data_IF_996539008748
#
_entry.id   IF_996539008748
#
_cell.length_a   1.000
_cell.length_b   1.000
_cell.length_c   1.000
_cell.angle_alpha   90.00
_cell.angle_beta   90.00
_cell.angle_gamma   90.00
#
_symmetry.space_group_name_H-M   'P 1'
#
loop_
_entity.id
_entity.type
_entity.pdbx_description
1 polymer ?
#
# COMPACT_ATOMS: atom_id res chain seq x y z
N UNK A 1 -14.71 -36.89 -38.19
CA UNK A 1 -15.54 -37.83 -37.84
C UNK A 1 -15.11 -38.13 -36.97
N UNK A 2 -15.79 -37.95 -35.40
CA UNK A 2 -15.96 -38.60 -34.03
C UNK A 2 -16.49 -39.83 -33.89
N UNK A 3 -16.53 -41.22 -33.83
CA UNK A 3 -17.23 -42.13 -33.91
C UNK A 3 -17.25 -42.72 -32.49
N UNK A 4 -18.18 -41.98 -31.36
CA UNK A 4 -18.29 -42.85 -29.77
C UNK A 4 -17.46 -44.31 -30.02
N UNK A 5 -16.85 -44.68 -28.79
CA UNK A 5 -16.80 -45.93 -28.30
C UNK A 5 -17.70 -46.16 -27.74
N UNK A 6 -19.01 -46.64 -27.55
CA UNK A 6 -19.30 -47.32 -26.54
C UNK A 6 -18.76 -48.72 -25.71
N UNK A 7 -19.05 -47.99 -24.07
CA UNK A 7 -18.61 -49.64 -23.72
C UNK A 7 -19.43 -50.27 -22.52
N UNK A 8 -19.80 -51.51 -23.25
CA UNK A 8 -20.77 -52.30 -22.59
C UNK A 8 -20.16 -53.46 -21.96
N UNK A 9 -20.91 -53.13 -19.97
CA UNK A 9 -20.93 -53.96 -19.32
C UNK A 9 -21.73 -54.92 -19.30
N UNK A 10 -21.55 -56.26 -19.63
CA UNK A 10 -22.14 -57.15 -19.36
C UNK A 10 -21.57 -58.01 -17.77
N UNK A 11 -22.45 -57.82 -16.71
CA UNK A 11 -22.38 -58.21 -15.14
C UNK A 11 -23.45 -59.66 -15.13
N UNK A 12 -22.91 -60.78 -14.88
CA UNK A 12 -23.92 -61.85 -14.90
C UNK A 12 -23.53 -62.84 -13.47
N UNK A 13 -24.53 -63.50 -13.02
CA UNK A 13 -24.30 -63.52 -11.08
C UNK A 13 -24.70 -64.63 -10.53
N UNK A 14 -24.00 -64.87 -9.50
CA UNK A 14 -24.04 -66.25 -8.64
C UNK A 14 -23.20 -67.28 -9.01
N UNK A 15 -22.25 -67.87 -7.95
CA UNK A 15 -22.49 -67.72 -6.41
C UNK A 15 -21.70 -68.61 -5.83
N UNK A 16 -21.30 -67.77 -4.39
CA UNK A 16 -20.38 -68.18 -3.44
C UNK A 16 -18.79 -68.45 -3.70
N UNK A 17 -17.73 -68.42 -2.50
CA UNK A 17 -16.99 -67.14 -2.46
C UNK A 17 -15.74 -67.42 -1.93
N UNK A 18 -15.18 -66.97 -2.88
CA UNK A 18 -13.88 -66.35 -2.77
C UNK A 18 -13.02 -65.54 -4.10
N UNK A 19 -12.71 -64.59 -4.25
CA UNK A 19 -12.36 -63.97 -5.22
C UNK A 19 -13.27 -63.50 -6.49
N UNK A 20 -13.48 -62.51 -6.85
CA UNK A 20 -14.17 -61.61 -8.12
C UNK A 20 -13.02 -60.67 -8.60
N UNK A 21 -12.22 -61.55 -9.00
CA UNK A 21 -11.41 -59.81 -9.77
C UNK A 21 -11.93 -59.64 -11.02
N UNK A 22 -12.31 -58.17 -11.18
CA UNK A 22 -12.67 -57.47 -12.36
C UNK A 22 -11.26 -57.28 -13.21
N UNK A 23 -11.78 -58.45 -13.97
CA UNK A 23 -10.22 -58.23 -14.94
C UNK A 23 -10.85 -57.09 -16.24
N UNK A 24 -10.69 -55.96 -16.24
CA UNK A 24 -10.54 -54.66 -17.24
C UNK A 24 -9.72 -54.94 -18.40
N UNK A 25 -10.19 -56.45 -19.59
CA UNK A 25 -8.71 -56.36 -20.66
C UNK A 25 -9.32 -55.39 -21.81
N UNK A 26 -8.46 -54.48 -21.74
CA UNK A 26 -8.50 -53.65 -22.91
C UNK A 26 -8.23 -53.94 -23.70
N UNK A 27 -8.88 -54.34 -25.28
CA UNK A 27 -8.78 -54.92 -26.24
C UNK A 27 -8.31 -53.84 -27.37
N UNK A 28 -7.10 -53.59 -27.28
CA UNK A 28 -6.71 -52.95 -28.52
C UNK A 28 -6.56 -53.13 -29.65
N UNK A 29 -7.35 -52.67 -30.93
CA UNK A 29 -7.05 -53.22 -31.57
C UNK A 29 -6.17 -53.63 -32.61
N UNK A 30 -5.24 -54.51 -33.13
CA UNK A 30 -4.04 -54.50 -33.96
C UNK A 30 -4.20 -53.48 -34.95
N UNK A 31 -5.38 -53.13 -35.52
CA UNK A 31 -5.17 -52.38 -36.99
C UNK A 31 -4.78 -51.00 -36.95
N UNK A 32 -5.50 -50.49 -35.13
CA UNK A 32 -4.88 -49.38 -35.28
C UNK A 32 -3.47 -48.51 -35.26
N UNK A 33 -2.62 -49.72 -34.50
CA UNK A 33 -1.41 -49.57 -34.24
C UNK A 33 -0.52 -50.05 -35.82
N UNK A 34 -1.07 -51.26 -36.41
CA UNK A 34 -0.82 -51.33 -37.76
C UNK A 34 -1.03 -50.11 -39.08
N UNK A 35 -1.82 -49.61 -38.79
CA UNK A 35 -2.02 -48.26 -39.67
C UNK A 35 -1.52 -46.91 -39.27
N UNK A 36 -0.91 -46.63 -38.23
CA UNK A 36 -0.34 -45.85 -37.61
C UNK A 36 1.27 -45.84 -38.13
N UNK A 37 1.59 -47.08 -37.79
CA UNK A 37 3.55 -47.51 -38.56
C UNK A 37 3.18 -47.09 -39.79
N UNK A 38 2.18 -47.57 -40.53
CA UNK A 38 2.28 -47.48 -42.63
C UNK A 38 2.39 -45.79 -42.50
N UNK A 39 1.37 -45.45 -41.93
CA UNK A 39 1.55 -43.72 -42.56
C UNK A 39 2.86 -42.99 -42.00
N UNK A 40 3.70 -43.36 -40.89
CA UNK A 40 4.62 -42.55 -40.63
C UNK A 40 5.48 -42.70 -41.65
N UNK A 41 5.79 -43.91 -42.15
CA UNK A 41 6.86 -44.54 -42.76
C UNK A 41 6.87 -44.09 -44.51
N UNK A 42 5.16 -43.08 -44.69
CA UNK A 42 5.60 -42.75 -46.06
C UNK A 42 5.75 -40.85 -46.15
N UNK A 43 6.29 -40.28 -44.30
CA UNK A 43 6.32 -39.15 -44.55
C UNK A 43 7.95 -38.68 -44.29
N UNK A 44 8.52 -38.03 -45.82
CA UNK A 44 9.91 -37.16 -45.66
C UNK A 44 10.24 -36.74 -44.15
N UNK A 45 11.31 -36.88 -43.50
CA UNK A 45 11.86 -36.42 -42.33
C UNK A 45 11.40 -35.02 -41.77
N UNK A 46 11.43 -34.22 -42.75
CA UNK A 46 10.89 -32.53 -42.41
C UNK A 46 9.90 -32.63 -42.26
N UNK A 47 8.50 -33.41 -42.89
CA UNK A 47 7.10 -33.15 -42.74
C UNK A 47 6.90 -33.36 -41.04
N UNK A 48 7.51 -34.69 -40.41
CA UNK A 48 7.73 -35.08 -39.17
C UNK A 48 8.15 -34.06 -38.27
N UNK A 49 9.43 -33.30 -38.66
CA UNK A 49 10.10 -31.81 -37.72
C UNK A 49 8.88 -30.86 -37.90
N UNK A 50 8.44 -29.99 -39.17
CA UNK A 50 7.27 -29.11 -38.71
C UNK A 50 6.10 -29.75 -38.45
N UNK A 51 5.60 -31.20 -37.88
CA UNK A 51 4.51 -31.26 -37.00
C UNK A 51 5.06 -31.40 -35.69
N UNK A 52 6.33 -31.96 -35.32
CA UNK A 52 6.81 -31.82 -34.12
C UNK A 52 6.93 -30.55 -33.68
N UNK A 53 7.54 -29.67 -34.12
CA UNK A 53 7.64 -27.95 -33.93
C UNK A 53 6.60 -27.38 -33.85
N UNK A 54 5.40 -27.96 -34.70
CA UNK A 54 3.87 -26.98 -34.15
C UNK A 54 3.43 -27.18 -33.27
N UNK A 55 3.21 -28.59 -32.80
CA UNK A 55 2.74 -29.31 -31.48
C UNK A 55 3.46 -28.97 -30.18
N UNK A 56 4.89 -28.78 -30.55
CA UNK A 56 5.48 -27.77 -28.99
C UNK A 56 5.06 -26.65 -28.86
N UNK A 57 5.07 -25.80 -30.44
CA UNK A 57 4.60 -24.48 -30.30
C UNK A 57 3.01 -23.89 -29.36
N UNK A 58 2.47 -25.19 -30.15
CA UNK A 58 0.95 -24.93 -29.88
C UNK A 58 0.90 -25.39 -28.10
N UNK A 59 1.63 -26.21 -27.70
CA UNK A 59 2.03 -26.56 -26.33
C UNK A 59 2.33 -25.30 -25.67
N UNK A 60 3.60 -25.00 -26.09
CA UNK A 60 4.04 -23.60 -24.94
C UNK A 60 3.01 -22.28 -25.33
N UNK A 61 2.14 -22.24 -26.15
CA UNK A 61 1.20 -20.86 -26.20
C UNK A 61 0.13 -21.18 -25.24
N UNK A 62 -0.78 -22.53 -25.42
CA UNK A 62 -1.13 -23.02 -24.54
C UNK A 62 -1.13 -22.99 -23.10
N UNK A 63 0.04 -23.40 -22.45
CA UNK A 63 1.08 -23.39 -21.18
C UNK A 63 1.25 -22.07 -20.94
N UNK A 64 1.22 -20.83 -21.81
CA UNK A 64 1.60 -19.53 -21.30
C UNK A 64 0.20 -18.67 -21.50
N UNK A 65 -0.35 -19.33 -21.90
CA UNK A 65 -1.74 -18.75 -22.02
C UNK A 65 -2.66 -18.83 -20.51
N UNK A 66 -2.80 -20.42 -20.37
CA UNK A 66 -2.42 -20.89 -18.90
C UNK A 66 -1.50 -20.67 -17.77
N UNK A 67 -0.55 -20.06 -17.88
CA UNK A 67 -0.01 -19.30 -16.56
C UNK A 67 -0.12 -17.96 -17.07
N UNK A 68 -0.43 -17.32 -18.27
CA UNK A 68 -0.84 -15.87 -17.89
C UNK A 68 -2.55 -15.84 -17.10
N UNK A 69 -3.51 -16.59 -17.57
CA UNK A 69 -4.91 -16.50 -17.08
C UNK A 69 -4.88 -17.05 -15.30
N UNK A 70 -3.78 -18.04 -14.96
CA UNK A 70 -4.04 -18.44 -14.05
C UNK A 70 -3.06 -17.78 -12.95
N UNK A 71 -1.90 -16.78 -13.58
CA UNK A 71 -1.01 -15.98 -12.54
C UNK A 71 -1.19 -15.24 -12.78
N UNK A 72 -1.73 -14.71 -13.91
CA UNK A 72 -2.24 -12.87 -14.02
C UNK A 72 -3.57 -12.92 -12.93
N UNK A 73 -3.06 -12.03 -11.61
CA UNK A 73 -4.14 -11.49 -11.33
C UNK A 73 -4.85 -10.37 -10.84
N UNK A 74 -5.88 -10.03 -11.00
CA UNK A 74 -6.75 -8.91 -10.55
C UNK A 74 -7.16 -8.31 -9.83
N UNK A 75 -7.05 -7.13 -8.74
CA UNK A 75 -7.94 -6.83 -7.61
C UNK A 75 -9.57 -6.23 -8.19
N UNK A 76 -10.14 -6.91 -7.32
CA UNK A 76 -11.68 -6.90 -7.02
C UNK A 76 -11.81 -6.23 -5.67
N UNK A 77 -12.82 -5.04 -6.23
CA UNK A 77 -13.29 -3.96 -5.07
C UNK A 77 -14.81 -4.33 -4.80
N UNK A 78 -15.27 -4.49 -3.63
CA UNK A 78 -16.53 -4.20 -3.23
C UNK A 78 -16.99 -2.84 -2.09
N UNK A 79 -17.82 -2.31 -2.45
CA UNK A 79 -18.36 -1.49 -1.07
C UNK A 79 -19.54 -2.63 -0.34
N UNK A 80 -19.41 -3.19 0.88
CA UNK A 80 -20.03 -3.79 1.90
C UNK A 80 -20.50 -2.15 2.69
N UNK A 81 -22.24 -2.51 3.09
CA UNK A 81 -22.75 -1.69 4.19
C UNK A 81 -23.82 -2.39 4.72
N UNK A 82 -23.51 -2.27 5.91
CA UNK A 82 -24.44 -2.21 7.35
C UNK A 82 -24.30 -1.73 8.13
N UNK A 83 -26.01 -1.91 9.27
CA UNK A 83 -26.05 -1.27 10.02
C UNK A 83 -25.25 -2.23 11.79
N UNK A 84 -24.79 -1.08 12.52
CA UNK A 84 -24.53 -1.80 13.87
C UNK A 84 -25.42 -1.28 14.76
N UNK A 85 -25.94 -1.93 15.66
CA UNK A 85 -26.87 -1.60 15.91
C UNK A 85 -26.56 -1.75 17.94
N UNK A 86 -25.53 -1.61 18.43
CA UNK A 86 -25.25 -1.73 19.84
C UNK A 86 -24.45 -0.70 20.13
N UNK A 87 -24.86 -0.30 19.01
CA UNK A 87 -23.44 1.25 19.26
C UNK A 87 -24.43 2.67 19.08
N UNK A 88 -24.45 3.42 19.75
CA UNK A 88 -24.71 4.76 19.47
C UNK A 88 -23.82 5.74 18.45
N UNK A 89 -24.76 6.64 17.68
CA UNK A 89 -24.01 7.56 16.72
C UNK A 89 -23.44 8.92 17.47
N UNK A 90 -21.87 8.92 17.12
CA UNK A 90 -21.34 10.42 17.89
C UNK A 90 -20.83 10.82 16.67
N UNK A 91 -21.20 12.04 16.85
CA UNK A 91 -21.13 13.29 15.72
C UNK A 91 -19.43 13.17 15.19
N UNK A 92 -18.41 12.85 16.61
CA UNK A 92 -16.74 12.85 16.28
C UNK A 92 -16.44 11.58 15.37
N UNK A 93 -17.57 10.88 14.73
CA UNK A 93 -17.35 10.01 13.29
C UNK A 93 -17.59 10.72 12.03
N UNK A 94 -18.14 11.88 11.74
CA UNK A 94 -17.80 12.96 10.52
C UNK A 94 -16.51 12.66 10.29
N UNK A 95 -15.38 13.31 11.51
CA UNK A 95 -13.71 13.10 11.37
C UNK A 95 -13.57 11.92 10.84
N UNK A 96 -12.71 11.55 9.94
CA UNK A 96 -12.00 10.46 10.38
C UNK A 96 -10.31 10.41 10.77
N UNK A 97 -10.02 11.51 11.61
CA UNK A 97 -9.28 11.63 12.63
C UNK A 97 -9.08 11.78 13.60
N UNK A 98 -10.33 11.82 14.23
CA UNK A 98 -10.77 11.37 15.40
C UNK A 98 -10.28 10.04 16.34
N UNK A 99 -10.32 9.92 17.88
CA UNK A 99 -10.30 8.75 18.26
C UNK A 99 -11.17 7.71 18.30
N UNK A 100 -12.41 8.31 18.28
CA UNK A 100 -13.68 7.89 18.04
C UNK A 100 -13.93 7.09 16.74
N UNK A 101 -13.84 7.79 15.90
CA UNK A 101 -13.55 7.19 14.55
C UNK A 101 -12.60 6.11 14.47
N UNK A 102 -11.55 6.20 14.39
CA UNK A 102 -10.55 5.63 14.06
C UNK A 102 -10.55 3.95 14.81
N UNK A 103 -11.16 4.21 16.26
CA UNK A 103 -11.16 3.22 17.20
C UNK A 103 -12.49 1.91 16.86
N UNK A 104 -13.20 2.59 16.38
CA UNK A 104 -14.61 1.92 15.80
C UNK A 104 -14.06 1.29 14.54
N UNK A 105 -13.93 2.41 13.54
CA UNK A 105 -12.81 1.37 12.41
C UNK A 105 -12.04 0.63 12.36
N UNK A 106 -11.08 0.94 13.62
CA UNK A 106 -10.52 -0.34 14.08
C UNK A 106 -11.13 -1.67 14.33
N UNK A 107 -12.02 -1.81 15.32
CA UNK A 107 -13.33 -2.86 15.51
C UNK A 107 -13.71 -3.44 14.09
N UNK A 108 -14.08 -2.79 13.08
CA UNK A 108 -14.70 -2.94 12.48
C UNK A 108 -14.02 -3.67 11.46
N UNK A 109 -12.81 -3.23 10.64
CA UNK A 109 -11.58 -3.83 10.33
C UNK A 109 -11.08 -4.98 10.53
N UNK A 110 -11.22 -5.00 12.04
CA UNK A 110 -10.72 -6.27 12.70
C UNK A 110 -11.39 -7.91 12.27
N UNK A 111 -12.72 -7.27 12.62
CA UNK A 111 -14.03 -7.84 12.65
C UNK A 111 -13.84 -8.23 10.76
N UNK A 112 -13.93 -7.66 10.01
CA UNK A 112 -13.65 -8.22 8.70
C UNK A 112 -12.65 -8.61 8.07
N UNK A 113 -11.30 -8.66 8.90
CA UNK A 113 -10.03 -9.42 8.54
C UNK A 113 -10.62 -10.66 9.32
N UNK A 114 -11.50 -10.56 10.46
CA UNK A 114 -11.50 -11.98 10.87
C UNK A 114 -12.22 -13.28 10.17
N UNK A 115 -13.64 -12.31 9.49
CA UNK A 115 -14.52 -12.68 8.65
C UNK A 115 -13.64 -13.49 7.02
N UNK A 116 -12.98 -12.66 6.79
CA UNK A 116 -12.10 -13.29 5.89
C UNK A 116 -11.10 -14.05 5.77
N UNK A 117 -10.37 -13.64 6.67
CA UNK A 117 -8.95 -14.17 7.16
C UNK A 117 -9.48 -16.00 7.70
N UNK A 118 -9.80 -15.67 8.01
CA UNK A 118 -10.39 -17.55 8.39
C UNK A 118 -11.59 -18.51 7.82
N UNK A 119 -11.81 -17.70 6.21
CA UNK A 119 -12.54 -18.29 5.14
C UNK A 119 -11.66 -19.00 4.39
N UNK A 120 -12.06 -19.82 3.41
CA UNK A 120 -11.93 -19.69 1.77
C UNK A 120 -10.98 -18.52 1.10
N UNK A 121 -11.35 -17.47 1.31
CA UNK A 121 -10.80 -16.28 0.81
C UNK A 121 -9.41 -15.90 1.30
N UNK A 122 -9.06 -16.72 2.77
CA UNK A 122 -7.71 -16.16 3.39
C UNK A 122 -6.46 -15.54 2.49
N UNK A 123 -6.32 -16.22 1.28
CA UNK A 123 -5.30 -16.01 0.41
C UNK A 123 -5.65 -14.99 -0.52
N UNK A 124 -6.97 -14.59 -0.99
CA UNK A 124 -7.70 -13.91 -2.05
C UNK A 124 -7.87 -12.63 -1.44
N UNK A 125 -8.18 -12.51 0.15
CA UNK A 125 -8.67 -11.00 0.70
C UNK A 125 -7.38 -9.98 1.01
N UNK A 126 -7.25 -8.96 1.03
CA UNK A 126 -5.91 -8.15 0.59
C UNK A 126 -5.93 -7.47 1.86
N UNK A 127 -7.03 -6.21 2.13
CA UNK A 127 -7.60 -5.59 3.17
C UNK A 127 -9.13 -5.47 3.25
N UNK A 128 -9.22 -4.44 4.39
CA UNK A 128 -11.30 -3.69 4.52
C UNK A 128 -10.50 -2.37 5.10
N UNK A 129 -11.67 -1.71 4.48
CA UNK A 129 -11.09 -0.08 5.08
C UNK A 129 -12.49 0.53 5.12
N UNK A 130 -12.74 0.98 6.51
CA UNK A 130 -14.23 1.74 6.57
C UNK A 130 -13.95 3.22 6.16
N UNK A 131 -14.78 3.25 4.86
CA UNK A 131 -15.05 4.06 4.28
C UNK A 131 -16.26 5.63 5.06
N UNK A 132 -17.00 5.22 5.57
CA UNK A 132 -18.06 6.05 6.48
C UNK A 132 -18.66 5.70 7.79
N UNK A 133 -18.71 5.92 8.42
CA UNK A 133 -19.70 5.92 9.44
C UNK A 133 -20.63 6.98 9.58
N UNK A 134 -21.91 6.75 9.21
CA UNK A 134 -23.13 7.43 9.27
C UNK A 134 -24.33 7.22 10.19
N UNK A 135 -24.91 8.17 10.48
CA UNK A 135 -25.85 8.19 11.60
C UNK A 135 -26.98 7.28 11.02
N UNK A 136 -27.59 6.60 11.94
CA UNK A 136 -28.82 5.67 10.95
C UNK A 136 -29.86 5.31 12.74
N UNK A 137 -31.55 5.62 12.34
CA UNK A 137 -32.14 5.52 13.52
C UNK A 137 -32.24 4.02 14.31
N UNK A 138 -31.49 3.08 14.01
CA UNK A 138 -31.02 2.17 14.55
C UNK A 138 -29.72 1.84 15.17
N UNK A 139 -28.59 3.08 15.07
CA UNK A 139 -27.26 2.94 15.15
C UNK A 139 -26.39 3.41 14.33
N UNK A 140 -25.49 3.20 13.93
CA UNK A 140 -23.86 3.55 12.81
C UNK A 140 -24.34 2.30 11.41
N UNK A 141 -24.46 3.48 10.55
CA UNK A 141 -24.37 2.79 9.35
C UNK A 141 -22.95 2.35 9.12
N UNK A 142 -22.45 1.66 8.24
CA UNK A 142 -21.10 1.14 7.90
C UNK A 142 -20.93 1.30 6.48
N UNK A 143 -19.97 2.29 5.78
CA UNK A 143 -19.64 1.50 4.66
C UNK A 143 -18.35 1.21 4.94
N UNK A 144 -17.78 0.13 4.26
CA UNK A 144 -16.39 -0.47 3.91
C UNK A 144 -15.76 -0.97 2.86
N UNK A 145 -14.77 -0.52 2.29
CA UNK A 145 -14.32 -1.03 1.17
C UNK A 145 -13.63 -2.14 1.09
N UNK A 146 -13.96 -3.41 0.57
CA UNK A 146 -13.10 -4.71 0.37
C UNK A 146 -12.12 -5.10 -0.61
N UNK A 147 -10.85 -4.99 -0.60
CA UNK A 147 -10.05 -5.40 -1.57
C UNK A 147 -10.03 -6.98 -1.65
N UNK A 148 -9.83 -7.44 -2.62
CA UNK A 148 -9.72 -8.65 -3.02
C UNK A 148 -8.51 -8.78 -4.49
N UNK A 149 -7.91 -10.06 -3.92
CA UNK A 149 -7.16 -10.23 -5.56
C UNK A 149 -7.64 -12.19 -5.96
N UNK A 150 -7.93 -11.74 -7.11
CA UNK A 150 -8.80 -13.22 -7.84
C UNK A 150 -8.12 -13.37 -9.34
N UNK A 151 -7.93 -14.37 -9.44
CA UNK A 151 -7.32 -15.27 -10.44
C UNK A 151 -8.14 -14.43 -11.69
N UNK A 152 -7.48 -13.61 -12.96
CA UNK A 152 -8.03 -13.00 -14.34
C UNK A 152 -9.29 -13.96 -14.54
N UNK A 153 -9.38 -15.20 -15.09
CA UNK A 153 -9.60 -16.29 -15.03
C UNK A 153 -11.34 -16.32 -14.18
N UNK A 154 -11.20 -16.10 -13.43
CA UNK A 154 -12.69 -16.60 -12.05
C UNK A 154 -13.33 -15.34 -12.40
N UNK A 155 -15.21 -15.58 -12.80
CA UNK A 155 -16.03 -14.70 -13.48
C UNK A 155 -16.12 -13.56 -11.92
N UNK A 156 -16.77 -12.37 -12.23
CA UNK A 156 -17.11 -11.49 -11.56
C UNK A 156 -18.55 -11.97 -10.34
N UNK A 157 -19.21 -12.82 -11.05
CA UNK A 157 -20.35 -13.22 -10.45
C UNK A 157 -20.08 -14.14 -9.38
N UNK A 158 -19.04 -15.18 -10.41
CA UNK A 158 -18.75 -16.01 -9.21
C UNK A 158 -17.39 -15.58 -7.47
N UNK A 159 -16.83 -14.68 -7.77
CA UNK A 159 -15.83 -14.22 -6.71
C UNK A 159 -16.78 -13.53 -5.78
N UNK A 160 -17.79 -12.25 -6.62
CA UNK A 160 -19.22 -11.89 -5.70
C UNK A 160 -19.72 -12.57 -4.53
N UNK A 161 -20.62 -13.79 -5.46
CA UNK A 161 -21.03 -14.76 -4.71
C UNK A 161 -20.17 -15.31 -3.95
N UNK A 162 -19.23 -15.55 -4.07
CA UNK A 162 -18.49 -16.52 -2.88
C UNK A 162 -17.98 -15.27 -1.63
N UNK A 163 -17.66 -13.95 -1.62
CA UNK A 163 -17.64 -12.80 -0.90
C UNK A 163 -18.66 -12.62 -0.19
N UNK A 164 -19.39 -12.37 -1.37
CA UNK A 164 -21.31 -11.85 0.03
C UNK A 164 -21.39 -13.24 1.03
N UNK A 165 -21.49 -15.02 0.52
CA UNK A 165 -21.87 -16.14 0.81
C UNK A 165 -21.00 -15.68 2.26
N UNK A 166 -19.53 -15.54 2.14
CA UNK A 166 -18.43 -15.37 3.12
C UNK A 166 -19.21 -14.89 4.31
N UNK A 167 -18.80 -12.98 3.57
CA UNK A 167 -19.64 -12.03 4.39
C UNK A 167 -20.72 -12.29 5.61
N UNK A 168 -22.01 -13.03 4.55
CA UNK A 168 -23.33 -12.79 5.61
C UNK A 168 -22.93 -14.08 6.53
N UNK A 169 -22.61 -15.62 6.16
CA UNK A 169 -22.91 -16.49 6.79
C UNK A 169 -21.29 -15.82 8.12
N UNK A 170 -20.40 -15.76 8.31
CA UNK A 170 -19.51 -15.67 9.05
C UNK A 170 -19.74 -14.10 10.03
N UNK A 171 -20.52 -13.18 9.62
CA UNK A 171 -20.77 -12.18 10.28
C UNK A 171 -22.24 -12.56 11.19
N UNK A 172 -22.74 -13.49 11.19
CA UNK A 172 -24.20 -14.02 11.74
C UNK A 172 -23.55 -15.33 12.77
N UNK A 173 -22.31 -15.54 12.61
CA UNK A 173 -21.21 -16.64 13.42
C UNK A 173 -20.12 -15.93 14.32
N UNK A 174 -20.18 -14.72 14.10
CA UNK A 174 -18.77 -14.19 14.41
C UNK A 174 -19.13 -13.77 15.99
N UNK A 175 -18.42 -13.87 16.97
CA UNK A 175 -18.53 -13.77 18.45
C UNK A 175 -17.46 -12.43 18.09
N UNK A 176 -18.04 -11.08 17.86
CA UNK A 176 -17.68 -9.87 17.90
C UNK A 176 -18.73 -8.96 18.98
N UNK A 177 -17.67 -8.13 19.43
CA UNK A 177 -18.13 -6.80 20.47
C UNK A 177 -19.47 -5.91 19.78
N UNK A 178 -19.09 -5.99 17.99
CA UNK A 178 -20.49 -5.35 16.96
C UNK A 178 -21.18 -6.47 16.98
N UNK A 179 -22.92 -5.78 17.20
CA UNK A 179 -24.31 -6.48 16.77
C UNK A 179 -24.21 -6.05 15.41
N UNK A 180 -24.09 -7.10 14.25
CA UNK A 180 -24.42 -6.51 12.83
C UNK A 180 -26.10 -6.78 12.58
N UNK A 181 -26.69 -6.11 12.50
CA UNK A 181 -28.24 -6.46 11.86
C UNK A 181 -27.60 -7.14 10.21
N UNK A 182 -28.16 -8.23 10.20
CA UNK A 182 -28.21 -9.22 9.02
C UNK A 182 -29.06 -9.07 8.44
N UNK A 183 -30.30 -8.56 7.90
CA UNK A 183 -31.25 -7.80 6.85
C UNK A 183 -30.46 -6.51 6.27
N UNK A 184 -29.49 -5.73 7.07
CA UNK A 184 -29.18 -4.74 6.31
C UNK A 184 -27.74 -5.03 5.33
N UNK A 185 -27.24 -5.89 5.38
CA UNK A 185 -26.10 -6.03 4.92
C UNK A 185 -26.00 -6.02 3.36
N UNK A 186 -25.45 -5.18 2.69
CA UNK A 186 -25.16 -5.17 1.11
C UNK A 186 -23.54 -5.32 0.85
N UNK A 187 -23.84 -5.50 -0.61
CA UNK A 187 -22.37 -5.66 -0.97
C UNK A 187 -22.37 -5.45 -2.30
N UNK A 188 -22.15 -4.19 -2.95
CA UNK A 188 -22.14 -3.72 -4.32
C UNK A 188 -20.48 -4.07 -4.96
N UNK A 189 -20.26 -4.75 -6.06
CA UNK A 189 -19.09 -4.62 -6.73
C UNK A 189 -19.07 -3.44 -7.21
N UNK A 190 -17.79 -2.83 -7.34
CA UNK A 190 -17.09 -1.43 -7.70
C UNK A 190 -16.20 -1.52 -9.06
N UNK A 191 -15.91 -0.98 -9.94
CA UNK A 191 -15.12 -1.04 -10.75
C UNK A 191 -13.76 -0.55 -10.72
N UNK A 192 -12.84 -1.13 -11.03
CA UNK A 192 -11.53 -0.75 -10.55
C UNK A 192 -10.89 0.28 -10.20
N UNK A 193 -11.68 1.33 -11.53
CA UNK A 193 -11.30 3.10 -11.26
C UNK A 193 -12.48 3.56 -9.85
N UNK A 194 -13.17 3.08 -9.95
CA UNK A 194 -14.08 3.37 -8.68
C UNK A 194 -13.18 2.83 -7.43
N UNK A 195 -12.63 1.92 -7.21
CA UNK A 195 -12.44 1.23 -6.05
C UNK A 195 -10.54 1.70 -6.18
N UNK A 196 -10.11 2.13 -7.05
CA UNK A 196 -8.43 3.14 -6.71
C UNK A 196 -9.08 4.10 -6.59
N UNK A 197 -9.84 5.03 -7.05
CA UNK A 197 -10.44 5.94 -6.51
C UNK A 197 -10.67 6.52 -5.25
N UNK A 198 -11.66 5.67 -4.72
CA UNK A 198 -12.44 5.16 -3.53
C UNK A 198 -11.24 5.17 -2.80
N UNK A 199 -10.04 4.08 -2.97
CA UNK A 199 -8.97 3.94 -1.60
C UNK A 199 -7.97 5.14 -1.81
N UNK A 200 -7.45 5.95 -3.01
CA UNK A 200 -6.90 6.68 -3.05
C UNK A 200 -7.16 8.28 -2.53
N UNK A 201 -8.32 8.40 -2.43
CA UNK A 201 -9.08 9.68 -1.74
C UNK A 201 -9.13 9.11 -0.18
N UNK A 202 -8.63 8.05 0.49
CA UNK A 202 -8.08 8.24 1.77
C UNK A 202 -6.41 8.66 1.43
N UNK A 203 -6.16 9.39 3.12
CA UNK A 203 -5.05 9.72 3.12
C UNK A 203 -4.35 7.94 3.58
N UNK A 204 -2.83 8.25 3.55
CA UNK A 204 -1.68 6.81 4.40
C UNK A 204 -2.11 5.51 3.97
N UNK A 205 -2.59 5.54 2.87
CA UNK A 205 -3.13 4.32 2.38
C UNK A 205 -1.08 3.62 1.75
N UNK A 206 -0.55 3.08 1.68
CA UNK A 206 0.29 2.09 1.13
C UNK A 206 -0.16 1.28 0.39
N UNK A 207 0.69 0.89 -0.39
CA UNK A 207 0.32 -0.31 -1.18
C UNK A 207 1.26 -1.52 -0.50
N UNK A 208 0.77 -2.28 -0.15
CA UNK A 208 1.47 -3.38 0.28
C UNK A 208 2.01 -4.22 -0.85
N UNK A 209 3.28 -4.03 -1.19
CA UNK A 209 4.70 -5.01 -1.94
C UNK A 209 4.53 -6.18 -1.07
N UNK A 210 4.55 -7.38 -1.77
CA UNK A 210 4.91 -8.77 -1.21
C UNK A 210 5.97 -8.33 0.00
N UNK A 211 5.51 -8.89 1.27
CA UNK A 211 6.12 -8.74 2.37
C UNK A 211 7.95 -9.55 2.14
N UNK A 212 8.78 -8.97 1.61
CA UNK A 212 9.89 -10.08 1.99
C UNK A 212 10.07 -10.25 3.27
N UNK A 213 9.84 -11.32 3.38
CA UNK A 213 10.49 -11.93 4.69
C UNK A 213 12.09 -11.98 5.08
N UNK A 214 12.90 -10.87 5.30
CA UNK A 214 14.27 -9.99 5.11
C UNK A 214 14.25 -8.45 5.10
N UNK A 215 14.18 -8.60 6.49
CA UNK A 215 14.24 -7.17 6.97
C UNK A 215 16.26 -7.11 6.66
N UNK A 216 16.83 -7.32 5.44
CA UNK A 216 17.82 -7.14 5.25
C UNK A 216 18.23 -5.13 5.65
N UNK A 217 18.87 -5.00 7.11
CA UNK A 217 19.17 -3.77 7.30
C UNK A 217 20.18 -3.18 6.23
N UNK A 218 20.17 -2.66 4.57
CA UNK A 218 20.99 -2.19 4.25
C UNK A 218 21.02 -1.12 4.65
N UNK A 219 22.41 -1.01 5.06
CA UNK A 219 23.47 0.20 5.08
C UNK A 219 22.84 1.03 4.05
N UNK A 220 22.48 2.61 3.83
CA UNK A 220 22.17 3.42 3.09
C UNK A 220 20.76 3.46 1.80
N UNK A 221 19.82 2.35 2.85
CA UNK A 221 18.63 2.34 2.81
C UNK A 221 17.99 1.34 1.42
N UNK A 222 17.03 0.88 1.18
CA UNK A 222 15.94 0.24 0.06
C UNK A 222 15.61 1.02 -0.99
N UNK A 223 15.54 0.83 -2.48
CA UNK A 223 14.90 1.20 -3.37
C UNK A 223 13.24 0.96 -3.33
N UNK A 224 12.44 2.07 -3.26
CA UNK A 224 11.27 2.56 -2.88
C UNK A 224 10.66 1.71 -4.20
N UNK A 225 9.16 0.70 -4.34
CA UNK A 225 8.58 0.62 -5.72
C UNK A 225 7.37 1.43 -5.27
N UNK A 226 6.81 1.44 -6.49
CA UNK A 226 5.79 2.19 -7.15
C UNK A 226 4.43 2.14 -6.50
N UNK A 227 3.89 3.27 -5.57
CA UNK A 227 3.10 2.88 -4.81
C UNK A 227 3.40 2.72 -3.09
N UNK A 228 4.30 2.65 -3.06
CA UNK A 228 5.39 2.18 -1.41
C UNK A 228 5.14 3.77 -0.72
N UNK A 229 4.96 4.90 -1.50
CA UNK A 229 5.36 6.49 -0.71
C UNK A 229 4.57 7.25 -1.43
N UNK A 230 2.91 6.97 -1.95
CA UNK A 230 2.51 8.30 -2.97
C UNK A 230 2.43 9.35 -2.21
N UNK A 231 2.72 9.54 -1.36
CA UNK A 231 2.38 10.74 -0.40
C UNK A 231 3.89 11.53 -0.82
N UNK A 232 4.95 11.34 -1.23
CA UNK A 232 6.28 11.63 -1.32
C UNK A 232 6.14 12.59 -2.68
N UNK A 233 6.71 13.48 -2.17
CA UNK A 233 7.10 14.82 -3.38
C UNK A 233 8.25 15.49 -3.29
N UNK A 234 8.74 15.71 -4.51
CA UNK A 234 10.09 16.62 -4.89
C UNK A 234 9.26 18.12 -4.89
N UNK A 235 10.22 18.54 -4.06
CA UNK A 235 10.54 20.33 -4.69
C UNK A 235 11.98 20.73 -5.66
N UNK A 236 11.42 20.89 -6.42
CA UNK A 236 12.52 21.48 -7.58
C UNK A 236 12.61 22.68 -7.93
N UNK A 237 13.57 23.57 -7.17
CA UNK A 237 14.35 24.45 -7.67
C UNK A 237 14.84 24.78 -9.53
N UNK A 238 13.86 25.64 -10.47
CA UNK A 238 15.08 25.55 -11.86
C UNK A 238 14.92 24.39 -12.47
N UNK A 239 14.03 23.01 -12.21
CA UNK A 239 13.94 22.23 -12.57
C UNK A 239 14.98 20.83 -12.09
N UNK A 240 15.82 21.52 -10.64
CA UNK A 240 16.95 20.72 -9.75
C UNK A 240 16.06 20.29 -8.60
N UNK A 241 16.26 18.83 -8.28
CA UNK A 241 15.26 18.45 -7.01
C UNK A 241 16.67 19.20 -5.92
N UNK A 242 15.51 19.69 -4.39
CA UNK A 242 16.25 20.92 -3.69
C UNK A 242 15.54 19.97 -2.08
N UNK A 243 14.68 19.69 -1.87
CA UNK A 243 14.03 19.16 -1.56
C UNK A 243 12.88 17.67 -0.88
N UNK A 244 12.56 17.46 -0.39
CA UNK A 244 11.42 16.41 -0.12
C UNK A 244 10.31 17.22 0.11
N UNK A 245 8.87 16.61 0.17
CA UNK A 245 8.00 17.17 0.71
C UNK A 245 7.09 16.08 1.02
N UNK A 246 5.85 16.50 1.52
CA UNK A 246 4.20 15.16 2.12
C UNK A 246 3.71 15.98 1.01
N UNK A 247 2.46 14.97 0.41
CA UNK A 247 1.22 15.23 -0.25
C UNK A 247 0.03 15.07 1.24
N UNK A 248 -0.33 16.38 1.00
CA UNK A 248 -1.42 16.55 2.64
C UNK A 248 -2.61 16.79 1.80
N UNK A 249 -3.03 17.52 0.80
CA UNK A 249 -4.22 17.33 -0.30
C UNK A 249 -4.12 17.25 -1.73
N UNK A 250 -5.46 17.52 -2.21
CA UNK A 250 -4.72 17.64 -4.35
C UNK A 250 -4.25 18.62 -4.72
N UNK A 251 -3.91 19.76 -3.58
CA UNK A 251 -3.42 21.52 -3.22
C UNK A 251 -2.38 21.39 -2.57
N UNK A 252 -1.97 20.95 -1.60
CA UNK A 252 -1.05 21.38 -0.57
C UNK A 252 -0.07 20.21 -0.33
N UNK A 253 0.97 21.10 0.09
CA UNK A 253 2.10 20.31 0.03
C UNK A 253 2.86 20.52 1.91
N UNK A 254 3.02 20.06 2.80
CA UNK A 254 4.10 20.28 3.35
C UNK A 254 5.63 20.21 3.57
N UNK A 255 6.67 20.48 4.52
CA UNK A 255 7.55 20.44 3.96
C UNK A 255 8.81 21.27 4.73
N UNK A 256 9.95 21.42 4.82
CA UNK A 256 10.67 22.11 5.78
C UNK A 256 11.06 23.40 5.35
N UNK A 257 10.90 24.57 6.36
CA UNK A 257 11.48 26.20 5.96
C UNK A 257 12.50 26.14 5.45
N UNK A 258 13.48 25.99 5.51
CA UNK A 258 15.00 25.92 5.46
C UNK A 258 15.22 25.99 4.18
N UNK A 259 14.46 25.08 3.49
CA UNK A 259 14.07 24.52 1.59
C UNK A 259 14.32 25.80 0.79
N UNK A 260 13.39 27.07 1.15
CA UNK A 260 13.51 27.92 1.16
C UNK A 260 14.23 29.36 0.98
N UNK A 261 15.38 29.12 1.92
CA UNK A 261 16.12 29.93 2.10
C UNK A 261 17.06 30.02 1.07
N UNK A 262 16.79 31.62 0.90
CA UNK A 262 17.43 32.54 -0.26
C UNK A 262 16.91 32.84 -1.40
N UNK A 263 15.88 32.01 -1.72
CA UNK A 263 14.57 31.19 -2.78
C UNK A 263 13.53 31.43 -2.67
N UNK A 264 12.47 32.27 -2.66
CA UNK A 264 11.40 32.22 -2.47
C UNK A 264 10.17 32.76 -3.11
N UNK A 265 11.00 32.80 -4.64
CA UNK A 265 9.71 33.23 -5.76
C UNK A 265 8.92 32.53 -6.16
N UNK A 266 7.90 31.88 -6.00
CA UNK A 266 7.62 30.66 -6.33
C UNK A 266 7.05 30.40 -7.63
N UNK A 267 7.50 31.35 -8.96
CA UNK A 267 7.59 30.74 -10.47
C UNK A 267 8.70 29.37 -10.64
N UNK A 268 9.66 29.87 -9.90
CA UNK A 268 10.93 29.30 -9.80
C UNK A 268 10.75 27.60 -9.18
N UNK A 269 9.90 27.60 -8.62
CA UNK A 269 9.57 26.50 -8.05
C UNK A 269 8.61 25.18 -8.87
N UNK A 270 8.47 23.89 -8.64
CA UNK A 270 8.02 23.08 -8.97
C UNK A 270 7.81 21.29 -8.29
N UNK A 271 6.64 21.45 -8.27
CA UNK A 271 6.15 19.83 -7.24
C UNK A 271 6.52 18.54 -8.73
N UNK A 272 7.58 17.67 -8.37
CA UNK A 272 7.20 16.51 -8.82
C UNK A 272 6.85 15.04 -8.18
N UNK A 273 5.97 14.76 -8.67
CA UNK A 273 5.34 13.43 -7.76
C UNK A 273 5.84 11.96 -8.64
N UNK A 274 5.43 10.61 -7.68
CA UNK A 274 6.16 9.35 -7.98
C UNK A 274 7.49 8.86 -7.72
N UNK A 275 7.71 7.74 -8.21
CA UNK A 275 9.27 7.62 -7.69
C UNK A 275 10.48 7.86 -7.96
N UNK A 276 10.16 8.85 -9.18
CA UNK A 276 11.36 8.82 -10.21
C UNK A 276 11.66 10.64 -10.02
N UNK A 277 12.35 10.95 -10.09
CA UNK A 277 12.74 12.75 -10.31
C UNK A 277 12.97 12.70 -12.06
N UNK A 278 13.20 12.13 -12.81
CA UNK A 278 13.27 12.38 -13.99
C UNK A 278 12.84 10.80 -14.88
N UNK A 279 12.04 10.94 -15.64
CA UNK A 279 10.89 11.58 -15.63
C UNK A 279 9.94 11.22 -14.51
N UNK A 280 9.37 12.67 -13.81
CA UNK A 280 7.94 11.72 -12.80
C UNK A 280 6.99 11.58 -13.50
N UNK A 281 5.66 11.18 -12.49
CA UNK A 281 5.00 10.56 -12.72
C UNK A 281 3.90 11.73 -13.08
N UNK A 282 3.87 13.01 -12.07
CA UNK A 282 3.04 14.04 -12.52
C UNK A 282 4.16 15.17 -11.72
N UNK A 283 3.79 16.74 -12.73
CA UNK A 283 4.28 17.88 -12.28
C UNK A 283 4.03 18.88 -12.26
N UNK A 284 4.00 19.71 -11.23
CA UNK A 284 3.01 20.87 -11.34
C UNK A 284 3.89 21.99 -10.48
N UNK A 285 3.50 23.50 -11.09
CA UNK A 285 4.27 24.59 -10.44
C UNK A 285 3.90 24.93 -9.34
N UNK A 286 4.35 25.72 -8.51
CA UNK A 286 3.65 26.11 -7.47
C UNK A 286 3.29 27.11 -7.51
N UNK A 287 2.11 27.56 -6.89
CA UNK A 287 1.36 29.15 -6.66
C UNK A 287 1.90 29.85 -5.58
N UNK A 288 2.04 29.20 -3.93
CA UNK A 288 2.26 30.28 -2.67
C UNK A 288 2.90 28.53 -2.01
N UNK A 289 4.52 30.00 -1.52
CA UNK A 289 4.87 29.30 -0.02
C UNK A 289 4.73 29.99 1.21
N UNK A 290 4.41 29.22 1.78
CA UNK A 290 4.14 29.76 3.77
C UNK A 290 5.19 29.19 4.49
N UNK A 291 5.96 30.04 4.71
CA UNK A 291 7.04 29.73 5.75
C UNK A 291 6.52 29.77 7.17
N UNK A 292 6.94 29.47 8.06
CA UNK A 292 6.50 29.80 9.64
C UNK A 292 7.11 30.64 10.02
N UNK A 293 5.93 31.87 10.82
CA UNK A 293 6.25 32.95 10.64
C UNK A 293 7.27 33.10 12.10
N UNK A 294 8.01 32.68 12.70
CA UNK A 294 9.16 32.53 13.68
C UNK A 294 9.92 31.55 13.32
N UNK A 295 9.84 31.18 11.67
CA UNK A 295 11.25 30.70 11.52
C UNK A 295 12.62 31.33 11.75
N UNK A 296 14.03 31.26 11.76
CA UNK A 296 14.92 31.97 11.89
C UNK A 296 15.65 31.73 10.37
N UNK A 297 16.29 32.65 9.77
CA UNK A 297 17.18 32.45 8.66
C UNK A 297 18.59 32.26 9.39
N UNK A 298 18.53 32.04 10.59
CA UNK A 298 20.24 31.78 11.33
C UNK A 298 20.55 30.62 11.17
N UNK A 299 21.64 30.31 10.93
CA UNK A 299 21.69 28.86 10.25
C UNK A 299 22.09 27.76 11.87
N UNK A 300 22.07 28.43 12.98
CA UNK A 300 21.93 27.74 13.96
C UNK A 300 20.74 27.46 14.72
N UNK A 301 19.88 28.12 13.96
CA UNK A 301 18.25 27.93 14.44
C UNK A 301 18.04 27.26 14.10
N UNK A 302 17.38 26.12 14.87
CA UNK A 302 16.28 25.17 13.68
C UNK A 302 14.78 24.75 14.34
N UNK A 303 14.36 26.00 14.76
CA UNK A 303 13.18 25.85 15.79
C UNK A 303 12.06 26.44 14.17
N UNK A 304 11.30 26.24 14.36
CA UNK A 304 10.00 26.41 13.11
C UNK A 304 10.06 25.64 11.80
N UNK A 305 10.89 25.09 11.61
CA UNK A 305 11.47 24.39 10.33
C UNK A 305 10.38 23.88 9.79
N UNK A 306 9.47 24.63 9.43
CA UNK A 306 7.74 24.02 9.01
C UNK A 306 7.55 24.86 7.67
N UNK A 307 7.07 24.57 6.70
CA UNK A 307 6.34 25.19 5.66
C UNK A 307 5.02 24.59 4.54
N UNK A 308 4.43 25.11 4.21
CA UNK A 308 3.29 24.40 3.48
C UNK A 308 3.39 25.39 2.29
N UNK A 309 3.17 24.48 0.65
CA UNK A 309 3.43 24.46 -0.38
C UNK A 309 1.79 24.50 -0.79
N UNK A 310 1.71 25.54 -1.55
CA UNK A 310 0.35 25.54 -2.83
C UNK A 310 0.41 25.17 -4.04
N UNK A 311 -0.29 24.33 -4.59
CA UNK A 311 0.15 23.80 -6.00
C UNK A 311 -0.77 24.72 -7.15
N UNK A 312 -0.30 25.45 -8.07
CA UNK A 312 -1.15 26.22 -8.88
C UNK A 312 -2.02 25.05 -9.64
N UNK A 313 -2.03 24.06 -9.97
CA UNK A 313 -3.42 23.03 -10.20
C UNK A 313 -3.21 22.05 -9.03
N UNK A 314 -4.04 21.02 -9.16
CA UNK A 314 -4.36 20.00 -8.69
C UNK A 314 -3.67 18.87 -9.01
N UNK A 315 -3.37 18.09 -8.15
CA UNK A 315 -2.83 16.40 -8.52
C UNK A 315 -3.84 15.68 -8.20
N UNK A 316 -3.70 14.88 -9.27
CA UNK A 316 -4.49 13.49 -9.85
C UNK A 316 -4.31 12.71 -8.75
N UNK A 317 -4.87 12.01 -7.47
CA UNK A 317 -5.04 11.09 -6.96
C UNK A 317 -5.02 9.47 -7.69
N UNK A 318 -3.45 8.68 -7.52
CA UNK A 318 -3.49 7.43 -8.61
C UNK A 318 -2.91 6.67 -7.06
N UNK A 319 -2.96 5.19 -7.80
CA UNK A 319 -2.28 4.29 -6.41
C UNK A 319 -0.63 4.62 -6.43
N UNK A 320 -0.14 5.36 -7.09
CA UNK A 320 0.91 6.04 -6.89
C UNK A 320 1.97 7.34 -6.64
N UNK A 321 0.25 8.39 -6.22
CA UNK A 321 0.32 9.44 -5.82
C UNK A 321 -1.05 9.64 -5.22
N UNK A 322 -0.75 10.17 -3.90
CA UNK A 322 -1.90 10.64 -2.79
C UNK A 322 -1.76 10.88 -1.35
N UNK A 323 -2.48 11.78 -0.94
CA UNK A 323 -2.03 12.23 0.61
C UNK A 323 -1.57 11.21 1.44
N UNK A 324 -0.94 11.74 2.55
CA UNK A 324 -0.86 11.24 3.62
C UNK A 324 -1.42 11.60 5.12
N UNK A 325 -2.10 10.93 5.88
CA UNK A 325 -2.32 11.53 7.59
C UNK A 325 -1.90 12.25 7.76
N UNK A 326 -2.64 12.96 8.19
CA UNK A 326 -1.95 14.22 9.33
C UNK A 326 -2.16 13.75 10.44
N UNK A 327 -1.93 13.64 12.01
CA UNK A 327 -1.91 13.20 12.90
C UNK A 327 -2.84 14.46 13.83
N UNK A 328 -3.64 13.86 14.80
CA UNK A 328 -4.27 15.43 15.43
C UNK A 328 -3.32 15.86 16.38
N UNK A 329 -3.38 16.95 17.01
CA UNK A 329 -2.16 17.46 17.69
C UNK A 329 -2.01 16.86 18.86
N UNK A 330 -2.70 16.19 19.99
CA UNK A 330 -2.75 15.94 20.77
C UNK A 330 -1.79 14.09 20.35
N UNK A 331 -1.89 13.64 19.54
CA UNK A 331 -1.19 12.25 19.51
C UNK A 331 -0.16 12.46 19.69
N UNK A 332 0.31 10.98 20.15
CA UNK A 332 1.59 10.88 21.06
C UNK A 332 2.10 9.24 20.53
N UNK A 333 3.30 9.93 19.40
CA UNK A 333 3.61 8.57 18.67
C UNK A 333 4.59 8.03 20.04
N UNK A 334 5.01 6.84 20.33
CA UNK A 334 5.31 5.92 21.26
C UNK A 334 7.24 5.69 21.33
N UNK A 335 7.98 6.22 21.80
CA UNK A 335 9.49 5.84 21.41
C UNK A 335 9.54 4.58 21.56
N UNK A 336 10.39 4.26 20.39
CA UNK A 336 10.88 3.08 19.53
C UNK A 336 10.06 2.31 18.91
N UNK A 337 8.72 3.80 18.43
CA UNK A 337 8.07 3.06 17.17
C UNK A 337 9.01 3.30 16.12
N UNK A 338 8.99 1.87 15.23
CA UNK A 338 9.49 1.56 13.88
C UNK A 338 8.65 3.04 12.96
N UNK A 339 9.37 3.67 12.54
CA UNK A 339 9.14 4.57 11.26
C UNK A 339 10.00 4.53 9.91
N UNK A 340 9.04 5.01 9.07
CA UNK A 340 10.10 5.13 7.39
C UNK A 340 10.27 6.44 6.93
N UNK A 341 11.40 6.91 6.66
CA UNK A 341 12.33 8.36 6.62
C UNK A 341 12.35 7.43 4.54
N UNK A 342 11.90 8.55 3.81
CA UNK A 342 11.93 8.24 2.29
C UNK A 342 12.47 9.32 1.89
N UNK A 343 13.52 9.55 0.77
CA UNK A 343 13.91 10.88 -0.26
C UNK A 343 15.21 10.18 -1.37
N UNK A 344 15.85 11.43 -1.67
CA UNK A 344 16.03 11.31 -2.95
C UNK A 344 17.68 11.67 -2.41
N UNK A 345 17.55 11.91 -1.53
CA UNK A 345 19.15 12.45 -0.77
C UNK A 345 20.11 11.99 -1.22
N UNK A 346 21.21 12.26 -0.94
CA UNK A 346 23.05 11.73 -1.47
C UNK A 346 22.74 10.32 -0.07
N UNK A 347 23.67 9.31 -0.82
CA UNK A 347 24.05 8.19 -0.52
C UNK A 347 25.03 8.06 1.01
N UNK A 348 25.69 9.14 0.66
CA UNK A 348 27.42 9.61 1.88
C UNK A 348 27.43 11.21 1.57
N UNK A 349 27.94 11.61 2.52
CA UNK A 349 28.09 12.37 3.04
C UNK A 349 28.81 13.57 1.83
N UNK A 350 27.83 14.92 1.46
CA UNK A 350 28.41 15.58 0.20
C UNK A 350 28.35 15.06 -0.83
N UNK A 351 27.39 13.74 -0.97
CA UNK A 351 27.03 13.44 -2.59
C UNK A 351 25.83 14.12 -2.99
N UNK A 352 25.56 13.63 -4.05
CA UNK A 352 24.09 14.05 -5.11
C UNK A 352 23.10 13.21 -4.69
N UNK A 353 21.97 13.70 -5.15
CA UNK A 353 20.78 13.61 -4.97
C UNK A 353 20.65 11.86 -6.37
N UNK A 354 20.14 10.70 -5.95
CA UNK A 354 19.72 9.82 -6.22
C UNK A 354 18.22 9.76 -7.61
N UNK A 355 18.58 9.46 -8.55
CA UNK A 355 17.27 9.02 -9.49
C UNK A 355 15.63 8.47 -9.01
N UNK A 356 15.94 7.77 -7.98
CA UNK A 356 15.15 6.54 -7.85
C UNK A 356 14.93 6.99 -6.09
N UNK A 357 13.72 6.89 -5.81
CA UNK A 357 13.47 7.12 -4.51
C UNK A 357 13.80 5.99 -3.33
N UNK A 358 14.54 6.49 -2.61
CA UNK A 358 15.23 5.05 -1.40
C UNK A 358 13.93 5.38 0.05
N UNK A 359 13.90 4.56 0.65
CA UNK A 359 13.46 4.07 2.04
C UNK A 359 14.11 3.10 3.37
N UNK A 360 14.10 3.94 4.15
CA UNK A 360 15.09 3.57 5.37
C UNK A 360 13.95 3.56 7.01
N UNK A 361 13.93 2.27 7.15
CA UNK A 361 13.34 2.29 8.46
C UNK A 361 14.37 2.63 9.45
N UNK A 362 13.44 3.67 10.64
CA UNK A 362 13.95 4.09 11.65
C UNK A 362 13.61 4.12 12.77
N UNK A 363 13.71 4.13 14.17
CA UNK A 363 12.95 4.42 15.48
C UNK A 363 13.25 5.66 15.87
N UNK A 364 11.35 6.16 16.73
CA UNK A 364 11.76 7.05 17.16
C UNK A 364 12.64 6.95 18.62
N UNK A 365 13.57 8.15 18.45
CA UNK A 365 14.02 8.34 20.01
C UNK A 365 13.90 9.54 20.83
N UNK A 366 13.75 9.00 21.92
CA UNK A 366 13.12 9.99 23.22
C UNK A 366 13.85 11.10 23.28
N UNK A 367 12.80 12.19 23.16
CA UNK A 367 13.93 13.61 23.48
C UNK A 367 14.57 13.59 24.92
N UNK A 368 14.45 12.89 25.84
CA UNK A 368 15.52 12.61 26.83
C UNK A 368 17.19 11.32 26.40
N UNK A 369 16.96 10.53 25.51
CA UNK A 369 17.89 10.45 25.25
C UNK A 369 18.89 11.13 24.02
N UNK A 370 17.81 11.58 23.43
CA UNK A 370 18.78 13.03 22.16
C UNK A 370 18.70 14.52 22.72
N UNK A 371 18.77 14.75 23.84
CA UNK A 371 19.35 15.69 24.96
C UNK A 371 20.37 15.26 25.34
N UNK A 372 20.96 13.96 25.27
CA UNK A 372 22.24 13.61 26.27
C UNK A 372 23.42 14.31 26.10
N UNK A 373 24.21 14.50 27.05
CA UNK A 373 25.22 15.28 26.62
C UNK A 373 26.10 15.05 25.24
N UNK A 374 26.19 13.30 25.05
CA UNK A 374 27.03 12.94 23.70
C UNK A 374 26.01 12.87 22.55
N UNK A 375 24.89 13.12 22.60
CA UNK A 375 24.10 13.33 21.37
C UNK A 375 24.17 14.65 20.98
N UNK A 376 23.19 15.39 21.47
CA UNK A 376 22.86 16.90 21.19
C UNK A 376 22.73 18.06 22.18
N UNK A 377 23.30 17.32 23.41
CA UNK A 377 23.30 18.17 24.52
C UNK A 377 22.29 19.38 24.86
N UNK A 378 20.84 18.97 24.82
CA UNK A 378 19.53 20.04 25.36
C UNK A 378 19.52 21.01 24.06
N UNK A 379 20.13 20.45 22.78
CA UNK A 379 19.76 21.58 21.46
C UNK A 379 18.28 21.21 20.98
N UNK A 380 17.43 19.66 21.07
CA UNK A 380 16.41 19.44 20.34
C UNK A 380 15.38 20.04 21.35
N UNK A 381 14.21 20.91 21.04
CA UNK A 381 13.82 21.19 21.57
C UNK A 381 12.09 20.73 21.08
N UNK A 382 10.86 21.23 22.27
CA UNK A 382 9.70 20.34 21.92
C UNK A 382 8.79 20.09 20.30
N UNK A 383 9.48 21.17 19.54
CA UNK A 383 8.80 21.11 18.21
C UNK A 383 9.43 20.30 17.60
N UNK A 384 10.79 19.51 18.12
CA UNK A 384 11.29 18.92 17.25
C UNK A 384 11.43 17.26 18.06
N UNK A 385 11.98 16.26 16.76
CA UNK A 385 11.39 14.59 17.10
C UNK A 385 13.26 14.18 16.81
N UNK A 386 13.74 13.28 17.73
CA UNK A 386 14.83 12.17 17.06
C UNK A 386 13.77 11.01 16.33
N UNK A 387 14.98 10.85 15.34
CA UNK A 387 14.61 8.89 14.81
C UNK A 387 15.95 8.73 14.05
N UNK A 388 16.17 7.57 14.53
CA UNK A 388 17.25 6.63 13.92
C UNK A 388 18.01 5.58 14.88
N UNK A 389 18.99 5.18 14.64
CA UNK A 389 19.88 4.53 15.41
C UNK A 389 21.15 5.03 16.53
N UNK A 390 21.20 4.97 17.47
CA UNK A 390 22.26 5.90 18.09
C UNK A 390 23.95 4.81 17.60
N UNK A 391 23.66 3.65 17.49
CA UNK A 391 25.10 3.22 16.24
C UNK A 391 25.02 3.73 14.76
N UNK A 392 24.23 4.50 14.69
CA UNK A 392 23.91 4.97 13.45
C UNK A 392 24.07 4.86 12.31
N UNK A 393 24.43 4.34 10.70
CA UNK A 393 24.28 3.71 9.60
C UNK A 393 23.29 4.27 8.85
N UNK A 394 22.22 4.57 9.64
CA UNK A 394 20.49 4.37 8.73
C UNK A 394 20.26 5.76 9.15
N UNK A 395 20.14 6.51 8.12
CA UNK A 395 19.90 7.93 8.32
C UNK A 395 19.27 8.99 7.11
N UNK A 396 18.85 9.74 7.22
CA UNK A 396 18.33 10.85 6.20
C UNK A 396 19.53 11.44 5.97
N UNK A 397 19.75 11.94 4.99
CA UNK A 397 20.90 12.78 4.19
C UNK A 397 20.67 13.98 3.85
N UNK A 398 21.82 14.69 3.06
CA UNK A 398 21.39 16.14 2.12
C UNK A 398 20.25 16.05 1.07
N UNK A 399 19.59 16.62 0.59
CA UNK A 399 18.63 16.13 -0.50
C UNK A 399 17.09 15.39 0.29
N UNK A 400 17.08 15.02 1.54
CA UNK A 400 15.87 14.11 2.29
C UNK A 400 15.26 15.21 2.76
N UNK A 401 16.06 16.42 3.21
CA UNK A 401 15.26 17.62 4.08
C UNK A 401 13.97 17.87 3.00
N UNK A 402 12.78 18.00 4.36
CA UNK A 402 11.31 17.93 3.96
C UNK A 402 10.50 17.10 3.70
N UNK A 403 11.52 16.19 3.46
CA UNK A 403 10.51 14.80 3.15
C UNK A 403 9.96 13.77 4.36
N UNK A 404 9.23 13.52 3.99
CA UNK A 404 8.49 12.83 5.31
C UNK A 404 9.21 11.83 6.37
N UNK A 405 8.96 11.48 7.81
CA UNK A 405 8.95 10.35 8.45
C UNK A 405 7.52 9.73 8.66
N UNK A 406 7.28 9.00 8.54
CA UNK A 406 6.21 8.40 8.68
C UNK A 406 5.64 7.00 9.73
N UNK A 407 4.68 6.74 10.16
CA UNK A 407 4.48 5.20 11.49
C UNK A 407 3.21 5.20 10.21
N UNK A 408 2.96 3.69 10.70
CA UNK A 408 1.58 3.27 10.36
C UNK A 408 0.78 2.77 11.91
N UNK A 409 -0.04 3.14 11.94
CA UNK A 409 -0.92 2.98 13.30
C UNK A 409 -1.88 1.12 12.79
N UNK A 410 -2.15 0.79 13.75
CA UNK A 410 -2.91 -0.64 13.80
C UNK A 410 -3.54 -1.48 12.51
N UNK A 411 -4.29 -0.04 11.98
CA UNK A 411 -5.54 -0.47 10.56
C UNK A 411 -4.26 -0.84 9.58
N UNK A 412 -3.02 0.00 9.50
CA UNK A 412 -2.12 0.24 8.21
C UNK A 412 -2.21 1.38 7.31
N UNK A 413 -2.62 2.38 8.24
CA UNK A 413 -2.62 3.80 8.05
C UNK A 413 -1.47 4.56 8.64
N UNK A 414 -0.84 5.44 7.48
CA UNK A 414 0.63 5.88 7.33
C UNK A 414 0.19 7.71 8.02
N UNK A 415 0.46 8.04 9.17
CA UNK A 415 0.59 9.06 9.45
C UNK A 415 1.97 9.76 9.31
N UNK A 416 1.81 11.61 9.22
CA UNK A 416 2.80 12.05 9.21
C UNK A 416 3.45 12.10 10.95
N UNK A 417 4.77 11.53 11.04
CA UNK A 417 5.02 11.68 12.43
C UNK A 417 6.13 12.91 12.45
N UNK A 418 7.24 13.34 11.21
CA UNK A 418 7.63 14.53 11.53
C UNK A 418 8.42 14.79 9.94
N UNK A 419 8.99 15.83 9.99
CA UNK A 419 9.72 16.22 8.42
C UNK A 419 11.09 16.45 8.74
N UNK A 420 11.82 16.18 7.54
CA UNK A 420 13.62 15.79 7.79
C UNK A 420 14.06 17.06 7.64
N UNK A 421 14.50 17.53 8.56
CA UNK A 421 14.83 18.50 9.03
C UNK A 421 16.74 18.62 9.47
N UNK A 422 17.37 18.45 10.12
CA UNK A 422 18.75 18.48 10.51
C UNK A 422 19.38 17.60 10.83
N UNK A 423 20.67 17.31 11.65
CA UNK A 423 21.23 16.19 11.54
C UNK A 423 22.86 16.45 11.51
N UNK A 424 23.83 16.04 12.61
CA UNK A 424 25.38 16.28 12.51
C UNK A 424 26.03 15.26 11.54
N UNK A 425 26.17 15.43 10.32
CA UNK A 425 26.18 14.95 9.23
C UNK A 425 25.25 13.51 8.91
N UNK A 426 25.78 12.49 8.04
CA UNK A 426 24.52 11.09 7.72
C UNK A 426 25.23 9.91 8.43
N UNK A 427 24.37 9.24 9.18
CA UNK A 427 24.42 8.19 10.08
C UNK A 427 25.65 7.90 10.57
N UNK A 428 26.06 9.03 11.37
CA UNK A 428 27.22 8.88 12.35
C UNK A 428 26.01 8.21 13.78
N UNK A 429 27.53 7.96 14.49
CA UNK A 429 27.14 7.44 15.77
C UNK A 429 26.72 8.54 16.94
N UNK A 430 25.54 8.34 17.40
CA UNK A 430 25.22 8.85 18.66
C UNK A 430 24.56 10.27 17.88
N UNK A 431 24.21 10.77 16.53
CA UNK A 431 24.02 11.47 16.10
C UNK A 431 22.64 11.23 14.92
N UNK A 432 21.51 10.60 15.69
CA UNK A 432 20.62 10.49 14.88
C UNK A 432 20.03 11.57 14.20
N UNK A 433 19.36 11.27 13.13
CA UNK A 433 18.24 12.64 12.47
C UNK A 433 17.52 12.98 13.14
N UNK A 434 17.13 14.83 12.94
CA UNK A 434 16.38 15.58 13.68
C UNK A 434 15.47 15.82 12.92
N UNK A 435 14.16 15.99 13.02
CA UNK A 435 12.80 16.18 12.45
C UNK A 435 12.01 17.39 13.55
N UNK A 436 11.34 18.07 12.74
CA UNK A 436 10.57 18.98 12.82
C UNK A 436 9.21 17.73 13.20
N UNK A 437 8.59 18.40 15.03
CA UNK A 437 7.29 17.90 15.22
C UNK A 437 6.03 17.93 14.49
N UNK A 438 5.35 16.98 14.23
CA UNK A 438 4.48 17.42 13.04
C UNK A 438 3.12 17.76 14.20
N UNK A 439 3.05 16.65 14.97
CA UNK A 439 2.02 17.17 15.99
C UNK A 439 2.16 18.32 16.56
N UNK A 440 3.09 18.75 17.02
CA UNK A 440 3.48 20.31 17.46
C UNK A 440 2.78 21.40 16.58
N UNK A 441 3.19 21.20 15.54
CA UNK A 441 2.86 21.93 14.05
C UNK A 441 1.42 21.46 13.88
N UNK A 442 0.58 21.20 14.50
CA UNK A 442 -0.71 20.33 13.22
C UNK A 442 -1.85 21.50 13.11
N UNK A 443 -1.82 22.61 14.17
CA UNK A 443 -3.18 23.56 14.29
C UNK A 443 -2.23 25.00 13.52
N UNK A 444 -0.79 25.01 13.43
CA UNK A 444 -0.44 25.79 12.48
C UNK A 444 -0.84 25.89 10.76
N UNK A 445 -0.15 24.15 10.27
CA UNK A 445 -0.67 23.15 9.14
C UNK A 445 -2.32 23.68 9.17
N UNK A 446 -3.29 23.14 9.90
CA UNK A 446 -4.82 23.51 9.75
C UNK A 446 -4.79 25.18 9.24
N UNK A 447 -4.32 26.01 10.15
CA UNK A 447 -4.49 27.54 10.30
C UNK A 447 -4.45 28.19 9.01
N UNK A 448 -3.27 27.15 7.97
CA UNK A 448 -2.62 27.67 6.85
C UNK A 448 -3.15 27.06 5.57
N UNK A 449 -3.88 26.08 5.64
CA UNK A 449 -4.40 25.20 4.62
C UNK A 449 -6.04 24.77 4.73
N UNK A 450 -6.62 25.07 5.60
CA UNK A 450 -7.86 24.17 6.05
C UNK A 450 -8.03 23.11 6.17
N UNK A 451 -6.73 22.18 6.57
CA UNK A 451 -6.48 20.51 6.32
C UNK A 451 -6.45 20.04 7.70
#
# INVERSE_FOLDING_TARGET
MLRCCTVCLVVQDGASPRQKNVLLTSRWCPEILSQMDTAVKRMEPWKIAVIVVSVIVGLAIVIGLITYFLCHYQYRYYNAAFLITNIQYDTRYERQTTEEFRYLSQEIENMMSTVFKKSILSQRYIRSHVVSLSPDPGGVLVSVALVFKFASADSTATSWSRVNTVLRRRLKTSSTSLNVDQSTITLTELNEDKGDTLLNNFCGIRRETFSFTGVERIIGGQRAQDGEWPWQASIQLDGTHRCGASVISNTWLVTAAHCFRGAKEPRRWTASFGILLRPPKQKKYVRRIIVHEKYSEFLLDHEYDVAVVELASPIEFTSDVHSVCLPEASHVFRDNASCFVTGWGALENDGYSVNQLRQAEVKIISTRICNRREVYGGTVTPGMLCAGYLEGQVDACQGDSGGPLVHANSRGIWYLVGIVSWGDDCGKPNKPGVYTRVTYYRDWIASQTGI
#
